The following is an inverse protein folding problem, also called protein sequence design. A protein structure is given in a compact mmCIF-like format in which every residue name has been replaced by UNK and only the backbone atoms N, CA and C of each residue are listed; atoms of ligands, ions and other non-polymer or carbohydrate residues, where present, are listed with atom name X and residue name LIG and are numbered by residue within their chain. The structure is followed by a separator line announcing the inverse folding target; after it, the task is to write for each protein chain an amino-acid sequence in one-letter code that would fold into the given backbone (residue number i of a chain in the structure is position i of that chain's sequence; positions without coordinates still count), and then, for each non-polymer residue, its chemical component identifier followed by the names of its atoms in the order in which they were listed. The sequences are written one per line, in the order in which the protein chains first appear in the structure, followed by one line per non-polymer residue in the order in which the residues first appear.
data_IF_175348911926
#
_entry.id   IF_175348911926
#
_cell.length_a   1.000
_cell.length_b   1.000
_cell.length_c   1.000
_cell.angle_alpha   90.00
_cell.angle_beta   90.00
_cell.angle_gamma   90.00
#
_symmetry.space_group_name_H-M   'P 1'
#
loop_
_entity.id
_entity.type
_entity.pdbx_description
1 polymer ?
#
# COMPACT_ATOMS: atom_id res chain seq x y z
N UNK A 1 3.69 2.84 1.83
CA UNK A 1 4.77 3.12 1.19
C UNK A 1 5.64 1.92 0.78
N UNK A 2 6.60 1.75 0.15
CA UNK A 2 7.23 1.04 -0.85
C UNK A 2 8.89 1.08 -1.26
N UNK A 3 9.28 0.77 -2.20
CA UNK A 3 10.35 0.88 -2.59
C UNK A 3 10.56 0.66 -4.16
N UNK A 4 11.84 1.38 -5.24
CA UNK A 4 11.84 0.80 -6.39
C UNK A 4 10.16 0.27 -6.85
N UNK A 5 9.91 -0.42 -7.40
CA UNK A 5 8.11 -0.98 -8.34
C UNK A 5 7.46 -0.69 -7.63
N UNK A 6 7.93 -1.34 -6.11
CA UNK A 6 6.66 -1.38 -5.03
C UNK A 6 5.45 0.06 -4.43
N UNK A 7 6.79 0.99 -4.69
CA UNK A 7 6.34 2.35 -4.97
C UNK A 7 5.67 2.90 -5.83
N UNK A 8 5.89 2.80 -7.01
CA UNK A 8 4.72 2.56 -8.82
C UNK A 8 3.64 2.29 -8.10
N UNK A 9 3.78 0.85 -8.09
CA UNK A 9 1.63 0.11 -7.51
C UNK A 9 1.55 0.78 -6.27
N UNK A 10 2.16 1.19 -5.53
CA UNK A 10 1.62 2.08 -4.46
C UNK A 10 1.08 3.58 -4.61
N UNK A 11 1.49 4.09 -5.55
CA UNK A 11 0.84 5.65 -6.12
C UNK A 11 -0.30 5.00 -6.58
N UNK A 12 -0.51 3.87 -7.63
CA UNK A 12 -1.84 3.61 -8.29
C UNK A 12 -2.52 2.86 -7.03
N UNK A 13 -2.18 2.36 -6.11
CA UNK A 13 -3.67 1.40 -4.92
C UNK A 13 -3.80 2.73 -4.27
N UNK A 14 -3.17 3.91 -4.02
CA UNK A 14 -3.66 5.18 -3.45
C UNK A 14 -4.46 6.02 -4.36
N UNK A 15 -4.21 6.10 -5.59
CA UNK A 15 -5.15 6.45 -6.33
C UNK A 15 -6.32 5.79 -6.24
N UNK A 16 -6.93 4.14 -6.57
CA UNK A 16 -7.70 3.10 -6.47
C UNK A 16 -8.74 4.16 -5.17
N UNK A 17 -7.58 3.63 -3.87
CA UNK A 17 -8.44 4.08 -3.06
C UNK A 17 -9.12 5.03 -2.69
N UNK A 18 -8.68 6.87 -2.91
CA UNK A 18 -9.47 7.96 -2.65
C UNK A 18 -10.31 7.84 -4.28
N UNK A 19 -10.19 7.35 -4.88
CA UNK A 19 -11.38 7.46 -5.92
C UNK A 19 -12.71 6.45 -6.19
N UNK A 20 -12.56 5.46 -5.19
CA UNK A 20 -14.17 4.60 -4.53
C UNK A 20 -14.32 4.73 -3.57
N UNK A 21 -13.23 5.11 -2.81
CA UNK A 21 -13.25 4.96 -1.21
C UNK A 21 -13.85 6.19 -0.49
N UNK A 22 -13.44 7.26 -1.10
CA UNK A 22 -12.83 8.45 -0.46
C UNK A 22 -12.01 8.77 0.35
N UNK A 23 -11.19 7.62 0.81
CA UNK A 23 -10.44 8.06 1.66
C UNK A 23 -9.02 8.68 1.32
N UNK A 24 -8.38 9.92 1.94
CA UNK A 24 -7.65 10.55 1.66
C UNK A 24 -6.08 9.58 2.09
N UNK A 25 -5.25 9.51 1.01
CA UNK A 25 -4.05 8.63 1.10
C UNK A 25 -2.89 9.05 0.27
N UNK A 26 -1.56 8.98 0.54
CA UNK A 26 -0.32 9.49 -0.13
C UNK A 26 0.08 8.36 -0.26
N UNK A 27 1.18 8.13 -1.25
CA UNK A 27 1.85 7.21 -1.54
C UNK A 27 3.58 7.50 -1.40
N UNK A 28 4.36 6.66 -0.50
CA UNK A 28 5.88 7.60 -0.55
C UNK A 28 6.78 6.33 -0.88
N UNK A 29 7.75 6.97 -1.48
CA UNK A 29 9.12 5.62 -1.30
C UNK A 29 9.13 5.89 -0.22
N UNK A 30 9.44 4.53 0.59
CA UNK A 30 10.06 4.62 1.61
C UNK A 30 11.07 5.03 2.35
N UNK A 31 12.51 5.01 1.77
CA UNK A 31 13.54 5.91 1.66
C UNK A 31 13.21 7.06 2.07
N UNK A 32 12.07 7.82 1.62
CA UNK A 32 12.24 9.29 1.75
C UNK A 32 11.29 9.63 2.73
N UNK A 33 10.68 8.68 3.90
CA UNK A 33 9.72 9.81 4.92
C UNK A 33 10.50 10.22 5.95
N UNK A 34 11.66 9.57 6.24
CA UNK A 34 13.01 9.89 6.86
C UNK A 34 13.11 11.62 6.28
N UNK A 35 13.18 12.09 5.02
CA UNK A 35 12.98 13.12 5.47
C UNK A 35 12.17 14.64 5.67
N UNK A 36 11.18 14.01 5.98
CA UNK A 36 10.33 14.71 7.14
C UNK A 36 8.84 14.72 6.96
N UNK A 37 8.63 13.54 6.02
CA UNK A 37 7.07 12.82 6.20
C UNK A 37 6.89 12.34 6.96
N UNK A 38 7.71 11.19 7.83
CA UNK A 38 7.73 10.24 8.38
C UNK A 38 6.97 11.10 10.10
N UNK A 39 7.09 12.39 10.24
CA UNK A 39 6.57 13.50 11.44
C UNK A 39 4.92 13.50 11.13
N UNK A 40 4.41 12.42 9.78
CA UNK A 40 2.80 12.70 10.37
C UNK A 40 2.33 11.16 11.02
N UNK A 41 3.32 10.54 11.08
CA UNK A 41 2.90 9.22 11.55
C UNK A 41 2.76 9.15 12.75
N UNK A 42 1.16 9.34 13.73
CA UNK A 42 1.09 8.59 14.90
C UNK A 42 0.64 7.96 15.17
N UNK A 43 0.32 6.99 16.10
CA UNK A 43 -0.59 6.12 17.06
C UNK A 43 -1.45 5.92 15.97
N UNK A 44 -1.95 4.45 15.39
CA UNK A 44 -3.23 4.31 15.08
C UNK A 44 -3.42 4.51 13.63
N UNK A 45 -1.72 5.51 13.36
CA UNK A 45 -1.66 5.87 11.45
C UNK A 45 -1.55 4.90 10.64
N UNK A 46 -2.80 4.59 9.66
CA UNK A 46 -2.73 2.96 8.94
C UNK A 46 -1.59 3.10 8.20
N UNK A 47 -0.85 2.16 7.79
CA UNK A 47 0.22 2.04 6.56
C UNK A 47 -0.08 0.83 5.70
N UNK A 48 -0.05 1.03 4.77
CA UNK A 48 0.28 -0.11 3.47
C UNK A 48 1.51 -0.15 3.19
N UNK A 49 2.03 -1.25 3.36
CA UNK A 49 3.23 -1.44 2.46
C UNK A 49 3.53 -2.53 2.11
N UNK A 50 4.19 -2.10 0.53
CA UNK A 50 4.10 -3.35 -0.07
C UNK A 50 6.22 -3.85 -0.19
N UNK A 51 6.00 -5.00 -0.38
CA UNK A 51 7.47 -5.48 -0.15
C UNK A 51 7.83 -6.82 -1.17
N UNK A 52 7.55 -6.43 -2.65
CA UNK A 52 7.85 -7.76 -3.42
C UNK A 52 9.24 -7.70 -4.04
N UNK A 53 10.20 -6.74 -3.76
CA UNK A 53 11.43 -6.69 -4.46
C UNK A 53 12.60 -7.25 -3.57
N UNK A 54 13.08 -8.10 -4.65
CA UNK A 54 13.92 -9.19 -3.50
C UNK A 54 15.67 -9.20 -3.33
N UNK A 55 15.80 -7.54 -3.90
CA UNK A 55 17.50 -6.81 -3.97
C UNK A 55 16.72 -5.73 -2.72
N UNK A 56 15.76 -5.16 -2.67
CA UNK A 56 14.94 -4.16 -1.94
C UNK A 56 14.61 -4.47 -0.33
N UNK A 57 13.96 -6.03 0.18
CA UNK A 57 13.26 -6.49 1.15
C UNK A 57 14.01 -6.37 2.34
N UNK A 58 15.20 -6.22 2.43
CA UNK A 58 15.60 -6.04 3.75
C UNK A 58 15.91 -4.15 4.03
N UNK A 59 15.88 -3.31 3.06
CA UNK A 59 15.69 -2.14 3.35
C UNK A 59 14.35 -1.35 3.70
N UNK A 60 13.07 -2.54 3.19
CA UNK A 60 12.00 -1.93 3.03
C UNK A 60 11.75 -2.84 4.39
N UNK A 61 12.25 -3.45 4.94
CA UNK A 61 11.28 -4.15 6.39
C UNK A 61 11.91 -3.28 7.54
N UNK A 62 13.27 -2.58 7.20
CA UNK A 62 13.43 -1.89 8.31
C UNK A 62 13.22 -0.77 8.35
N UNK A 63 12.41 0.35 7.01
CA UNK A 63 11.64 1.03 7.22
C UNK A 63 10.03 1.09 7.62
N UNK A 64 9.52 -0.45 7.57
CA UNK A 64 8.40 -0.33 8.21
C UNK A 64 8.52 -0.48 9.63
N UNK A 65 9.76 -0.97 10.49
CA UNK A 65 10.05 -0.62 11.72
C UNK A 65 10.17 0.56 12.07
N UNK A 66 10.97 1.43 11.83
CA UNK A 66 10.67 2.58 11.89
C UNK A 66 9.29 3.36 12.10
N UNK A 67 8.49 2.94 11.32
CA UNK A 67 6.83 3.97 10.98
C UNK A 67 6.39 2.37 12.41
N UNK A 68 6.42 1.46 12.57
CA UNK A 68 6.07 0.74 13.32
C UNK A 68 6.19 0.87 14.94
N UNK A 69 7.25 1.84 15.08
CA UNK A 69 7.94 2.70 16.22
C UNK A 69 7.78 3.63 16.71
N UNK A 70 6.56 4.25 16.02
CA UNK A 70 5.68 5.53 16.16
C UNK A 70 4.50 5.23 16.25
N UNK A 71 4.07 3.68 16.32
CA UNK A 71 2.34 3.17 16.45
C UNK A 71 1.66 3.09 15.36
N UNK A 72 2.27 3.45 14.07
CA UNK A 72 1.53 2.82 12.77
C UNK A 72 1.17 1.13 13.11
N UNK A 73 -0.35 1.39 12.68
CA UNK A 73 -0.68 0.12 12.20
C UNK A 73 -0.60 -0.58 10.54
N UNK A 74 0.17 -1.11 10.60
CA UNK A 74 0.85 -1.67 9.14
C UNK A 74 0.17 -2.79 8.68
N UNK A 75 -0.64 -3.01 7.45
CA UNK A 75 -0.81 -3.84 6.76
C UNK A 75 0.34 -4.38 5.88
N UNK A 76 0.60 -5.25 5.52
CA UNK A 76 1.68 -5.87 5.06
C UNK A 76 1.01 -6.78 3.79
N UNK A 77 1.26 -6.17 2.51
CA UNK A 77 1.46 -7.07 1.29
C UNK A 77 3.40 -7.60 0.93
N UNK A 78 3.23 -8.55 0.25
CA UNK A 78 4.50 -9.55 0.67
C UNK A 78 4.59 -10.55 -0.21
N UNK A 79 5.70 -10.71 -0.86
CA UNK A 79 6.21 -11.92 -2.13
C UNK A 79 6.09 -13.53 -0.78
N UNK A 80 5.41 -14.34 -1.08
CA UNK A 80 5.46 -15.46 -0.26
C UNK A 80 6.61 -15.93 0.32
N UNK A 81 7.73 -15.86 -0.36
CA UNK A 81 9.41 -16.61 -0.35
C UNK A 81 10.23 -15.75 0.40
N UNK A 82 9.60 -14.69 1.14
CA UNK A 82 9.98 -13.24 2.27
C UNK A 82 10.07 -13.77 3.37
N UNK A 83 11.14 -14.11 3.84
CA UNK A 83 10.98 -14.14 5.91
C UNK A 83 9.88 -12.64 6.43
N UNK A 84 9.28 -12.77 7.26
CA UNK A 84 8.38 -12.41 8.22
C UNK A 84 8.97 -12.17 9.31
N UNK A 85 9.04 -11.02 10.32
CA UNK A 85 9.52 -10.99 11.91
C UNK A 85 8.05 -11.13 12.15
N UNK A 86 8.15 -12.59 12.69
CA UNK A 86 6.97 -13.09 13.67
C UNK A 86 6.53 -12.01 15.00
N UNK A 87 7.47 -11.65 15.62
CA UNK A 87 7.88 -10.85 17.13
C UNK A 87 7.19 -9.17 16.46
N UNK A 88 7.34 -8.72 15.10
CA UNK A 88 6.75 -7.47 14.77
C UNK A 88 5.11 -7.55 14.80
N UNK A 89 4.57 -6.22 15.43
CA UNK A 89 3.34 -5.87 15.61
C UNK A 89 2.96 -5.70 13.69
N UNK A 90 1.74 -6.99 13.48
CA UNK A 90 1.19 -6.67 12.01
C UNK A 90 -0.13 -6.25 12.05
N UNK A 91 -0.77 -5.80 11.55
CA UNK A 91 -2.04 -5.18 11.64
C UNK A 91 -2.62 -6.31 10.71
N UNK A 92 -2.08 -6.73 9.69
CA UNK A 92 -2.77 -8.26 8.75
C UNK A 92 -1.46 -7.97 7.66
N UNK A 93 -1.13 -9.38 7.52
CA UNK A 93 -0.17 -9.69 6.50
C UNK A 93 -0.56 -10.54 5.24
N UNK A 94 -0.77 -9.94 4.15
CA UNK A 94 -0.99 -10.51 3.06
C UNK A 94 0.35 -11.20 1.93
N UNK A 95 0.38 -12.44 2.10
CA UNK A 95 0.85 -13.37 0.87
C UNK A 95 0.81 -13.11 -0.10
N UNK A 96 2.13 -12.36 -1.58
CA UNK A 96 1.27 -12.86 -2.60
C UNK A 96 1.92 -14.16 -3.44
N UNK A 97 1.56 -14.26 -4.20
CA UNK A 97 2.43 -15.53 -4.73
C UNK A 97 3.73 -15.05 -5.58
N UNK A 98 4.85 -16.35 -5.20
CA UNK A 98 6.52 -15.60 -5.73
C UNK A 98 6.43 -16.05 -6.96
N UNK A 99 6.76 -14.55 -7.74
CA UNK A 99 6.98 -14.55 -9.25
C UNK A 99 8.30 -13.74 -9.34
N UNK A 100 8.73 -13.37 -10.54
CA UNK A 100 10.05 -12.78 -10.40
C UNK A 100 9.79 -11.52 -10.48
N UNK A 101 10.84 -10.24 -9.34
CA UNK A 101 10.18 -8.92 -9.40
C UNK A 101 9.88 -8.29 -10.08
N UNK A 102 10.04 -8.67 -11.70
CA UNK A 102 9.31 -7.45 -12.67
C UNK A 102 7.92 -7.85 -13.05
N UNK A 103 7.42 -9.15 -12.56
CA UNK A 103 6.21 -9.45 -12.68
C UNK A 103 5.18 -9.71 -11.34
N UNK A 104 6.02 -9.04 -10.37
CA UNK A 104 5.27 -8.56 -8.93
C UNK A 104 4.16 -7.67 -9.39
N UNK A 105 4.30 -6.92 -10.00
CA UNK A 105 3.07 -5.68 -10.36
C UNK A 105 1.71 -6.05 -10.42
N UNK A 106 1.88 -7.46 -11.12
CA UNK A 106 0.39 -7.77 -11.24
C UNK A 106 -0.42 -8.20 -10.00
N UNK A 107 -0.03 -8.92 -9.11
CA UNK A 107 -0.30 -9.37 -8.39
C UNK A 107 -0.37 -8.40 -6.99
N UNK A 108 0.73 -7.88 -7.30
CA UNK A 108 0.20 -6.55 -6.21
C UNK A 108 -0.42 -5.27 -6.51
N UNK A 109 -0.35 -4.89 -7.65
CA UNK A 109 -1.73 -4.58 -7.90
C UNK A 109 -3.42 -4.53 -7.85
N UNK A 110 -3.33 -5.63 -8.00
CA UNK A 110 -4.48 -6.76 -8.12
C UNK A 110 -4.61 -6.36 -6.61
N UNK A 111 -4.11 -7.10 -5.71
CA UNK A 111 -4.42 -6.98 -4.33
C UNK A 111 -4.80 -5.68 -3.66
N UNK A 112 -3.62 -4.43 -4.05
CA UNK A 112 -4.37 -3.39 -4.02
C UNK A 112 -5.49 -2.31 -4.45
N UNK A 113 -5.96 -3.04 -5.66
CA UNK A 113 -7.43 -2.47 -5.98
C UNK A 113 -8.52 -3.38 -5.39
N UNK A 114 -8.28 -4.63 -4.80
CA UNK A 114 -9.44 -5.52 -3.82
C UNK A 114 -9.33 -5.12 -2.49
N UNK A 115 -8.43 -4.49 -1.84
CA UNK A 115 -7.97 -3.75 -0.65
C UNK A 115 -9.21 -2.31 -1.07
N UNK A 116 -8.79 -1.27 -2.15
CA UNK A 116 -9.76 -0.67 -2.32
C UNK A 116 -11.12 -0.82 -2.69
N UNK A 117 -11.73 -1.46 -3.23
CA UNK A 117 -12.80 -2.52 -3.53
C UNK A 117 -13.36 -2.96 -2.14
N UNK A 118 -12.82 -4.10 -1.40
CA UNK A 118 -13.60 -4.12 0.12
C UNK A 118 -13.67 -2.97 1.11
N UNK A 119 -13.09 -1.87 0.92
CA UNK A 119 -12.70 -0.97 1.89
C UNK A 119 -13.81 0.05 1.54
N UNK A 120 -14.37 0.18 0.13
CA UNK A 120 -15.85 0.88 -0.18
C UNK A 120 -16.98 -0.10 -0.16
N UNK A 121 -17.18 -1.36 -0.10
CA UNK A 121 -18.04 -1.76 0.14
C UNK A 121 -18.20 -1.92 1.64
N UNK A 122 -17.36 -1.99 2.48
CA UNK A 122 -17.32 -1.78 3.79
C UNK A 122 -17.98 0.01 4.26
N UNK A 123 -18.00 0.78 3.66
CA UNK A 123 -18.23 1.54 3.59
C UNK A 123 -20.06 2.23 3.08
N UNK A 124 -20.33 0.75 2.25
CA UNK A 124 -21.55 1.27 1.95
C UNK A 124 -21.25 2.07 0.45
N UNK A 125 -20.62 2.29 -0.06
CA UNK A 125 -20.20 2.95 -1.56
C UNK A 125 -20.29 2.16 -2.58
N UNK A 126 -20.75 2.50 -3.79
CA UNK A 126 -21.29 2.12 -5.16
C UNK A 126 -19.77 2.49 -6.00
N UNK A 127 -19.05 1.26 -5.78
CA UNK A 127 -18.23 0.79 -6.50
C UNK A 127 -17.89 1.11 -8.19
N UNK A 128 -18.78 0.76 -8.91
CA UNK A 128 -19.36 0.83 -10.49
C UNK A 128 -19.78 2.42 -10.68
N UNK A 129 -20.42 3.06 -9.67
CA UNK A 129 -20.50 4.63 -10.14
C UNK A 129 -19.70 5.08 -8.59
N UNK A 130 -18.88 5.71 -9.28
CA UNK A 130 -17.98 6.60 -7.77
C UNK A 130 -18.34 7.85 -8.43
N UNK A 131 -18.57 9.20 -7.57
CA UNK A 131 -18.75 10.64 -7.51
C UNK A 131 -17.83 11.14 -7.76
N UNK A 132 -18.36 12.09 -8.84
CA UNK A 132 -17.63 12.73 -9.41
C UNK A 132 -16.03 12.64 -10.27
N UNK A 133 -16.46 11.28 -10.86
CA UNK A 133 -15.62 10.88 -11.83
C UNK A 133 -16.77 10.17 -13.28
N UNK A 134 -16.21 10.83 -14.52
CA UNK A 134 -16.96 10.68 -15.76
C UNK A 134 -16.49 9.34 -16.52
N UNK A 135 -17.03 8.73 -16.87
CA UNK A 135 -16.41 7.82 -17.84
C UNK A 135 -16.15 8.27 -18.83
N UNK A 136 -16.89 9.20 -19.27
CA UNK A 136 -16.36 9.98 -20.68
C UNK A 136 -15.64 11.68 -20.70
N UNK A 137 -14.71 11.93 -20.72
CA UNK A 137 -14.54 13.12 -20.39
C UNK A 137 -14.52 13.90 -21.08
N UNK A 138 -15.78 14.98 -21.69
CA UNK A 138 -16.46 15.53 -22.69
C UNK A 138 -16.26 17.02 -22.81
N UNK A 139 -15.61 17.61 -21.79
CA UNK A 139 -14.84 18.99 -21.91
C UNK A 139 -13.16 18.60 -22.36
N UNK A 140 -13.69 19.67 -23.43
CA UNK A 140 -12.41 20.17 -24.04
C UNK A 140 -11.64 21.81 -23.46
#
# INVERSE_FOLDING_TARGET
MGRGLDYSILLEGSLKLKEISYIHSEAYASGELKHGTIALITEDTPVVAVVTQSKLQLKEFSNIKEVQSRGAGVILFMKETFELDKEAAWESVFQLPAMEDSFMVMPASAALQLLAYYVSLDKGLDVDKPRNLAKVVTVE
#
